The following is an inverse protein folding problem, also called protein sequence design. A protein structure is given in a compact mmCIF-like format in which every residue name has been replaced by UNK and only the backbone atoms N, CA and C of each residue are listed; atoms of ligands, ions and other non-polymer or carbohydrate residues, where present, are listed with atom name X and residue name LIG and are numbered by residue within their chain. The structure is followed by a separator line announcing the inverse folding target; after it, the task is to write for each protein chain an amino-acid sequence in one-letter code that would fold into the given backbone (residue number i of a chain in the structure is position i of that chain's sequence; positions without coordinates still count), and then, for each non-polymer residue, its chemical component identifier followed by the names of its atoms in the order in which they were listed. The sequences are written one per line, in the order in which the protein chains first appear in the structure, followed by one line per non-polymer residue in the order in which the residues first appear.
data_IF_937720194328
#
_entry.id   IF_937720194328
#
_cell.length_a   1.000
_cell.length_b   1.000
_cell.length_c   1.000
_cell.angle_alpha   90.00
_cell.angle_beta   90.00
_cell.angle_gamma   90.00
#
_symmetry.space_group_name_H-M   'P 1'
#
loop_
_entity.id
_entity.type
_entity.pdbx_description
1 polymer ?
#
# COMPACT_ATOMS: atom_id res chain seq x y z
N UNK A 1 1.01 14.92 1.07
CA UNK A 1 2.39 13.60 1.13
C UNK A 1 1.92 12.17 0.64
N UNK A 2 1.41 11.31 1.95
CA UNK A 2 1.19 9.77 2.01
C UNK A 2 -0.01 9.77 0.70
N UNK A 3 -0.96 10.57 1.21
CA UNK A 3 -1.76 10.58 -0.18
C UNK A 3 -1.07 10.27 -1.87
N UNK A 4 -0.42 11.32 -1.92
CA UNK A 4 0.30 11.30 -2.81
C UNK A 4 1.80 10.17 -3.39
N UNK A 5 2.10 9.60 -2.45
CA UNK A 5 2.83 8.50 -2.45
C UNK A 5 1.86 7.55 -2.90
N UNK A 6 1.06 7.45 -2.08
CA UNK A 6 -0.05 5.76 -2.55
C UNK A 6 -0.69 5.93 -3.89
N UNK A 7 -0.82 7.26 -4.46
CA UNK A 7 -1.53 7.33 -5.62
C UNK A 7 -0.64 7.39 -6.89
N UNK A 8 0.98 7.92 -6.29
CA UNK A 8 1.72 7.39 -7.38
C UNK A 8 2.07 5.71 -7.96
N UNK A 9 1.95 5.16 -6.41
CA UNK A 9 2.35 3.61 -6.71
C UNK A 9 0.95 3.32 -7.24
N UNK A 10 -0.49 3.57 -6.92
CA UNK A 10 -1.51 2.82 -7.69
C UNK A 10 -1.53 3.05 -8.62
N UNK A 11 -1.09 4.22 -9.68
CA UNK A 11 -0.67 4.64 -10.85
C UNK A 11 0.55 3.46 -11.59
N UNK A 12 1.56 3.01 -10.63
CA UNK A 12 1.89 1.93 -10.96
C UNK A 12 1.50 0.30 -11.18
N UNK A 13 0.46 0.70 -9.95
CA UNK A 13 -0.10 -0.83 -9.80
C UNK A 13 -1.31 -0.92 -11.10
N UNK A 14 -1.37 0.20 -11.65
CA UNK A 14 -2.15 0.08 -12.92
C UNK A 14 -2.23 0.04 -13.80
N UNK A 15 -0.59 0.07 -14.23
CA UNK A 15 0.17 0.00 -15.40
C UNK A 15 0.84 -1.44 -15.56
N UNK A 16 0.43 -2.53 -14.23
CA UNK A 16 0.72 -4.00 -14.45
C UNK A 16 -0.31 -4.55 -15.43
N UNK A 17 -1.78 -3.82 -15.37
CA UNK A 17 -2.74 -4.79 -15.98
C UNK A 17 -3.41 -6.12 -15.27
N UNK A 18 -2.88 -5.93 -13.95
CA UNK A 18 -3.03 -7.18 -12.87
C UNK A 18 -4.69 -6.50 -11.98
N UNK A 19 -4.59 -4.87 -12.00
CA UNK A 19 -5.39 -4.23 -10.93
C UNK A 19 -6.36 -3.62 -11.91
N UNK A 20 -7.38 -3.73 -11.66
CA UNK A 20 -8.75 -2.44 -12.54
C UNK A 20 -9.52 -1.69 -11.07
N UNK A 21 -9.34 -1.98 -9.84
CA UNK A 21 -9.51 -1.08 -8.44
C UNK A 21 -8.38 -1.35 -7.88
N UNK A 22 -7.53 0.61 -7.64
CA UNK A 22 -6.53 0.87 -6.61
C UNK A 22 -6.94 1.11 -5.73
N UNK A 23 -7.58 1.04 -4.57
CA UNK A 23 -7.82 1.95 -3.24
C UNK A 23 -6.57 2.40 -2.51
N UNK A 24 -6.02 3.65 -2.37
CA UNK A 24 -5.09 4.65 -1.60
C UNK A 24 -4.79 4.00 0.08
N UNK A 25 -5.84 4.66 0.59
CA UNK A 25 -5.14 4.16 2.59
C UNK A 25 -7.30 3.42 2.98
N UNK A 26 -6.63 2.37 3.16
CA UNK A 26 -7.74 1.41 3.82
C UNK A 26 -7.49 2.11 5.48
N UNK A 27 -8.04 2.39 5.84
CA UNK A 27 -8.55 2.82 7.29
C UNK A 27 -9.28 1.98 8.84
N UNK A 28 -8.20 2.07 9.46
CA UNK A 28 -8.66 0.72 10.73
C UNK A 28 -9.56 1.20 11.56
N UNK A 29 -11.24 0.18 11.01
CA UNK A 29 -12.25 0.86 11.56
C UNK A 29 -12.28 -0.50 12.88
N UNK A 30 -12.84 0.53 14.27
CA UNK A 30 -12.98 -0.10 15.22
C UNK A 30 -14.47 -0.27 15.90
N UNK A 31 -15.23 -1.07 15.83
CA UNK A 31 -16.57 -1.26 16.12
C UNK A 31 -16.77 -2.36 17.53
N UNK A 32 -16.59 -1.40 18.52
CA UNK A 32 -16.70 -2.78 20.25
C UNK A 32 -15.24 -3.16 19.90
N UNK A 33 -15.27 -4.85 20.11
CA UNK A 33 -14.62 -5.46 19.88
C UNK A 33 -14.22 -6.38 18.36
N UNK A 34 -15.14 -5.72 17.28
CA UNK A 34 -14.17 -5.98 15.90
C UNK A 34 -13.43 -4.82 15.53
N UNK A 35 -12.68 -5.01 14.56
CA UNK A 35 -11.44 -4.48 14.05
C UNK A 35 -11.30 -5.20 12.21
N UNK A 36 -11.70 -3.66 11.66
CA UNK A 36 -11.24 -4.25 10.30
C UNK A 36 -10.72 -2.86 9.42
N UNK A 37 -10.26 -3.55 8.02
CA UNK A 37 -9.51 -2.21 7.23
C UNK A 37 -11.32 -1.84 5.90
N UNK A 38 -11.14 -0.71 6.11
CA UNK A 38 -12.56 -0.27 5.13
C UNK A 38 -11.45 1.06 4.35
N UNK A 39 -12.35 0.44 2.62
CA UNK A 39 -11.59 2.40 2.28
C UNK A 39 -12.68 2.80 2.17
N UNK A 40 -12.82 4.14 2.28
CA UNK A 40 -13.81 5.39 2.13
C UNK A 40 -14.15 5.92 0.81
N UNK A 41 -15.24 5.03 0.40
CA UNK A 41 -16.04 5.91 -0.56
C UNK A 41 -16.27 7.39 -0.77
N UNK A 42 -15.94 8.49 -1.56
CA UNK A 42 -16.86 9.80 -1.50
C UNK A 42 -18.25 9.96 -1.06
N UNK A 43 -19.19 9.18 -0.96
CA UNK A 43 -20.61 9.62 -0.35
C UNK A 43 -20.65 8.65 1.16
N UNK A 44 -19.61 9.03 2.00
CA UNK A 44 -19.84 8.95 3.75
C UNK A 44 -20.17 7.16 3.80
N UNK A 45 -19.63 6.07 3.07
CA UNK A 45 -20.07 5.29 3.09
C UNK A 45 -18.62 4.24 2.81
N UNK A 46 -18.37 3.55 4.23
CA UNK A 46 -17.47 2.60 4.06
C UNK A 46 -17.79 0.97 3.07
N UNK A 47 -16.77 1.07 2.00
CA UNK A 47 -17.20 -0.35 1.00
C UNK A 47 -16.07 -1.00 2.13
N UNK A 48 -17.49 -2.34 2.34
CA UNK A 48 -16.22 -3.10 2.80
C UNK A 48 -15.24 -3.90 1.76
N UNK A 49 -14.13 -4.06 2.11
CA UNK A 49 -13.07 -4.39 1.10
C UNK A 49 -12.83 -5.98 0.82
N UNK A 50 -14.05 -6.58 1.31
CA UNK A 50 -14.01 -8.48 1.24
C UNK A 50 -15.55 -8.98 0.56
N UNK A 51 -16.48 -8.24 0.28
CA UNK A 51 -17.69 -8.39 -0.16
C UNK A 51 -17.96 -8.65 -1.18
N UNK A 52 -17.60 -7.95 -2.33
CA UNK A 52 -17.34 -7.99 -3.58
C UNK A 52 -16.11 -8.08 -4.78
N UNK A 53 -15.31 -8.85 -4.55
CA UNK A 53 -14.10 -9.11 -5.56
C UNK A 53 -14.61 -9.34 -7.13
N UNK A 54 -15.89 -9.75 -7.20
CA UNK A 54 -16.70 -11.00 -8.36
C UNK A 54 -16.32 -10.19 -9.66
N UNK A 55 -16.78 -8.82 -9.16
CA UNK A 55 -16.87 -7.40 -10.33
C UNK A 55 -15.57 -7.12 -10.72
N UNK A 56 -13.99 -7.11 -10.44
CA UNK A 56 -13.17 -6.26 -10.66
C UNK A 56 -12.09 -7.56 -11.21
N UNK A 57 -11.30 -7.11 -12.36
CA UNK A 57 -10.30 -7.81 -13.06
C UNK A 57 -9.10 -8.12 -11.76
N UNK A 58 -9.77 -7.08 -10.98
CA UNK A 58 -8.09 -7.09 -9.95
C UNK A 58 -8.56 -6.34 -8.61
N UNK A 59 -8.44 -6.30 -7.12
CA UNK A 59 -8.60 -5.13 -5.92
C UNK A 59 -6.91 -4.82 -5.76
N UNK A 60 -6.66 -3.85 -5.30
CA UNK A 60 -5.51 -3.46 -4.39
C UNK A 60 -6.07 -2.63 -3.23
N UNK A 61 -5.70 -2.74 -2.03
CA UNK A 61 -5.48 -1.06 -1.23
C UNK A 61 -4.07 -1.34 -0.35
N UNK A 62 -4.32 0.12 0.60
CA UNK A 62 -2.64 0.01 1.03
C UNK A 62 -3.50 0.40 2.39
N UNK A 63 -2.38 -0.02 3.25
CA UNK A 63 -3.17 0.17 5.04
C UNK A 63 -2.10 0.58 5.90
N UNK A 64 -1.97 1.17 6.65
CA UNK A 64 -0.58 1.49 7.80
C UNK A 64 -0.34 0.35 8.19
N UNK A 65 1.17 -0.44 8.13
CA UNK A 65 1.51 -1.30 9.42
C UNK A 65 1.84 -0.86 10.88
N UNK A 66 1.97 -0.04 10.87
CA UNK A 66 2.48 0.98 12.23
C UNK A 66 2.36 2.61 11.95
N UNK A 67 2.91 3.24 13.37
CA UNK A 67 2.61 4.46 13.23
C UNK A 67 3.84 5.35 12.05
N UNK A 68 3.82 6.33 11.28
CA UNK A 68 5.08 6.82 10.70
C UNK A 68 5.94 7.40 11.62
N UNK A 69 7.33 7.33 11.46
CA UNK A 69 8.00 7.62 11.80
C UNK A 69 8.98 8.63 11.73
N UNK A 70 9.18 10.35 12.55
CA UNK A 70 9.72 10.75 12.02
C UNK A 70 10.96 11.23 12.83
N UNK A 71 11.77 11.17 12.18
CA UNK A 71 13.52 11.14 12.69
C UNK A 71 14.07 12.60 12.01
N UNK A 72 13.90 14.16 13.27
CA UNK A 72 14.41 15.18 12.36
C UNK A 72 16.10 14.62 12.37
N UNK A 73 16.73 15.30 11.54
CA UNK A 73 18.52 15.44 11.36
C UNK A 73 18.77 16.61 11.07
N UNK A 74 20.29 16.62 11.04
CA UNK A 74 20.66 18.47 10.53
C UNK A 74 21.23 17.97 9.30
N UNK A 75 20.88 18.70 8.12
CA UNK A 75 21.00 18.65 7.19
C UNK A 75 22.51 17.91 6.82
N UNK A 76 23.44 16.77 5.73
CA UNK A 76 24.55 16.57 5.95
C UNK A 76 25.16 17.43 4.90
N UNK A 77 24.50 18.50 4.42
CA UNK A 77 25.24 19.31 3.31
C UNK A 77 24.73 21.04 3.83
N UNK A 78 23.84 21.12 4.57
CA UNK A 78 23.96 22.57 4.74
C UNK A 78 23.55 22.87 6.33
N UNK A 79 24.31 24.16 6.78
CA UNK A 79 24.69 24.84 7.84
C UNK A 79 23.34 24.79 8.54
N UNK A 80 22.81 24.64 9.58
CA UNK A 80 21.79 25.32 10.22
C UNK A 80 20.59 24.54 9.72
N UNK A 81 20.44 23.81 8.91
CA UNK A 81 19.56 23.17 8.06
C UNK A 81 18.77 21.87 8.69
N UNK A 82 17.65 21.72 8.98
CA UNK A 82 17.38 20.24 9.09
C UNK A 82 16.59 19.41 7.84
N UNK A 83 16.79 18.04 7.82
CA UNK A 83 15.55 17.27 7.44
C UNK A 83 15.11 16.45 8.48
N UNK A 84 13.68 15.61 7.08
CA UNK A 84 12.91 14.98 8.04
C UNK A 84 13.02 13.18 7.51
N UNK A 85 13.93 12.12 8.16
CA UNK A 85 13.63 11.10 7.61
C UNK A 85 12.36 10.69 8.40
N UNK A 86 11.27 10.61 7.21
CA UNK A 86 10.49 9.78 7.71
C UNK A 86 10.02 8.26 7.40
N UNK A 87 10.09 7.49 7.99
CA UNK A 87 9.68 5.77 7.72
C UNK A 87 8.22 5.64 7.95
N UNK A 88 7.86 5.09 6.62
CA UNK A 88 5.72 5.36 6.66
C UNK A 88 6.02 3.75 6.24
N UNK A 89 6.04 2.74 7.23
CA UNK A 89 5.37 1.84 7.09
C UNK A 89 4.02 1.05 6.67
N UNK A 90 3.70 0.70 5.11
CA UNK A 90 2.28 0.41 4.73
C UNK A 90 2.60 -1.26 4.18
N UNK A 91 1.16 -1.67 3.90
CA UNK A 91 0.88 -2.77 3.84
C UNK A 91 -0.17 -2.46 2.71
N UNK A 92 0.67 -3.49 1.53
CA UNK A 92 -0.54 -3.74 0.35
C UNK A 92 -1.04 -5.11 0.28
N UNK A 93 -2.65 -5.18 0.49
CA UNK A 93 -3.61 -6.19 -0.24
C UNK A 93 -3.39 -6.15 -1.07
N UNK A 94 -3.68 -7.27 -2.37
CA UNK A 94 -3.88 -7.84 -3.79
C UNK A 94 -4.71 -9.02 -3.58
N UNK A 95 -5.57 -8.81 -4.40
CA UNK A 95 -6.84 -9.73 -4.32
C UNK A 95 -6.77 -10.05 -5.93
N UNK A 96 -6.31 -11.07 -6.35
CA UNK A 96 -6.86 -11.02 -8.17
C UNK A 96 -7.13 -12.32 -8.76
N UNK A 97 -8.43 -12.73 -9.12
CA UNK A 97 -8.98 -13.50 -9.69
C UNK A 97 -7.95 -14.62 -10.69
N UNK A 98 -7.97 -15.93 -10.38
CA UNK A 98 -6.92 -17.02 -10.59
C UNK A 98 -7.08 -17.06 -11.92
N UNK A 99 -8.09 -17.50 -12.51
CA UNK A 99 -8.35 -17.73 -14.14
C UNK A 99 -7.88 -16.47 -14.76
N UNK A 100 -7.85 -15.31 -14.61
CA UNK A 100 -7.38 -14.41 -15.41
C UNK A 100 -5.85 -14.13 -15.38
N UNK A 101 -4.93 -15.14 -14.22
CA UNK A 101 -3.96 -14.87 -14.32
C UNK A 101 -2.96 -16.17 -15.28
N UNK A 102 -4.00 -17.17 -14.79
CA UNK A 102 -3.49 -18.49 -15.12
C UNK A 102 -3.87 -18.71 -16.72
N UNK A 103 -4.92 -18.17 -17.12
CA UNK A 103 -5.66 -17.97 -18.77
C UNK A 103 -4.22 -17.35 -19.57
N UNK A 104 -3.86 -16.48 -18.86
CA UNK A 104 -3.18 -15.17 -19.96
C UNK A 104 -2.06 -15.41 -19.96
N UNK A 105 -1.68 -15.93 -18.94
CA UNK A 105 0.28 -16.74 -18.43
C UNK A 105 0.79 -17.60 -17.25
N UNK A 106 0.78 -18.60 -17.83
CA UNK A 106 1.11 -19.53 -16.23
C UNK A 106 2.48 -18.85 -15.30
N UNK A 107 2.04 -17.67 -14.57
CA UNK A 107 2.71 -17.04 -13.49
C UNK A 107 2.27 -17.23 -12.78
N UNK A 108 3.04 -17.75 -11.56
CA UNK A 108 2.53 -18.10 -9.91
C UNK A 108 2.48 -16.49 -9.53
N UNK A 109 1.65 -16.98 -8.15
CA UNK A 109 1.43 -15.71 -7.40
C UNK A 109 2.56 -14.78 -6.78
N UNK A 110 3.73 -15.77 -6.69
CA UNK A 110 5.07 -14.95 -6.45
C UNK A 110 5.74 -14.24 -7.84
N UNK A 111 5.57 -14.99 -8.78
CA UNK A 111 5.98 -13.97 -10.21
C UNK A 111 5.11 -12.50 -10.61
N UNK A 112 3.71 -12.76 -9.65
CA UNK A 112 3.02 -11.70 -9.82
C UNK A 112 3.92 -10.39 -8.74
N UNK A 113 4.12 -10.91 -7.35
CA UNK A 113 4.54 -10.16 -6.33
C UNK A 113 5.95 -9.62 -6.73
N UNK A 114 6.76 -10.45 -7.35
CA UNK A 114 7.68 -9.77 -7.85
C UNK A 114 7.72 -8.42 -9.24
N UNK A 115 6.55 -9.10 -9.66
CA UNK A 115 6.34 -7.68 -11.00
C UNK A 115 5.81 -6.54 -10.03
N UNK A 116 5.10 -6.91 -9.17
CA UNK A 116 4.75 -5.39 -8.49
C UNK A 116 5.46 -4.95 -7.58
N UNK A 117 6.46 -5.22 -7.11
CA UNK A 117 7.75 -4.89 -5.93
C UNK A 117 8.48 -4.40 -6.55
N UNK A 118 9.11 -4.94 -8.13
CA UNK A 118 9.71 -4.45 -9.05
C UNK A 118 9.33 -2.91 -9.26
N UNK A 119 7.78 -2.61 -10.24
CA UNK A 119 7.39 -1.65 -10.63
C UNK A 119 7.12 -0.97 -9.39
N UNK A 120 6.97 -0.78 -8.09
CA UNK A 120 7.50 0.13 -7.23
C UNK A 120 8.15 0.54 -6.90
N UNK A 121 9.55 -0.46 -6.55
CA UNK A 121 11.09 0.08 -6.31
C UNK A 121 11.57 0.84 -7.38
N UNK A 122 11.57 0.33 -8.50
CA UNK A 122 12.22 1.15 -10.19
C UNK A 122 12.35 2.82 -9.93
N UNK A 123 10.84 2.78 -10.02
CA UNK A 123 10.63 3.91 -10.33
C UNK A 123 10.05 4.89 -8.75
N UNK A 124 11.47 6.35 -8.47
CA UNK A 124 10.98 7.04 -8.03
C UNK A 124 11.86 8.11 -7.88
N UNK A 125 12.20 8.77 -9.08
CA UNK A 125 12.38 10.25 -9.33
C UNK A 125 11.31 10.70 -9.22
N UNK A 126 10.49 10.83 -10.25
CA UNK A 126 9.14 11.29 -10.07
C UNK A 126 8.58 11.66 -9.35
N UNK A 127 8.65 10.48 -8.55
CA UNK A 127 8.00 10.62 -6.53
C UNK A 127 8.64 11.60 -5.84
N UNK A 128 9.71 11.66 -6.19
CA UNK A 128 11.03 12.57 -5.35
C UNK A 128 10.21 13.65 -5.79
N UNK A 129 10.00 13.98 -6.76
CA UNK A 129 10.10 15.43 -7.48
C UNK A 129 8.49 15.84 -7.17
N UNK A 130 7.56 14.92 -7.00
CA UNK A 130 6.61 15.37 -6.88
C UNK A 130 5.89 15.33 -5.51
N UNK A 131 6.74 15.14 -4.46
CA UNK A 131 6.69 15.20 -2.79
C UNK A 131 7.61 15.99 -2.18
N UNK A 132 8.79 16.68 -3.19
CA UNK A 132 9.83 17.63 -2.84
C UNK A 132 10.77 17.09 -1.95
N UNK A 133 10.99 15.48 -1.90
CA UNK A 133 12.22 14.26 -1.33
C UNK A 133 13.35 14.83 -2.03
N UNK A 134 14.36 14.12 -1.04
CA UNK A 134 15.66 14.37 -1.11
C UNK A 134 16.18 13.15 -2.19
N UNK A 135 15.53 11.79 -0.85
CA UNK A 135 15.34 10.11 -1.80
C UNK A 135 14.37 9.55 -1.20
N UNK A 136 14.04 8.97 -1.73
CA UNK A 136 12.31 8.09 -1.40
C UNK A 136 13.16 6.47 -1.48
N UNK A 137 13.44 5.78 -0.52
CA UNK A 137 14.17 4.30 -0.41
C UNK A 137 13.26 3.51 0.45
N UNK A 138 13.07 2.39 -0.13
CA UNK A 138 12.41 1.21 0.10
C UNK A 138 13.46 0.44 1.18
N UNK A 139 12.77 0.07 2.63
CA UNK A 139 13.41 -0.86 3.30
C UNK A 139 12.87 -2.38 3.24
N UNK A 140 12.70 -2.76 4.28
CA UNK A 140 12.44 -4.22 4.71
C UNK A 140 11.23 -4.61 3.82
N UNK A 141 11.23 -5.75 3.02
CA UNK A 141 10.21 -6.15 2.48
C UNK A 141 9.85 -7.74 2.94
N UNK A 142 8.15 -7.63 3.12
CA UNK A 142 7.73 -8.83 3.81
C UNK A 142 6.83 -9.04 2.63
N UNK A 143 6.32 -10.76 2.29
CA UNK A 143 5.78 -11.22 1.36
C UNK A 143 4.50 -12.24 2.30
N UNK A 144 3.67 -12.00 2.03
CA UNK A 144 2.89 -13.35 2.82
C UNK A 144 1.92 -13.74 1.80
N UNK A 145 1.84 -14.98 1.72
CA UNK A 145 0.66 -15.64 0.71
C UNK A 145 -0.06 -16.25 0.98
N UNK A 146 -0.13 -16.33 2.47
CA UNK A 146 -0.75 -17.37 3.34
C UNK A 146 -1.88 -16.51 3.68
N UNK A 147 -3.38 -16.95 2.86
CA UNK A 147 -4.66 -16.36 2.70
C UNK A 147 -5.28 -15.57 4.26
N UNK A 148 -5.17 -17.23 4.85
CA UNK A 148 -5.77 -16.80 6.17
C UNK A 148 -5.00 -16.58 7.39
N UNK A 149 -3.62 -16.38 7.31
CA UNK A 149 -3.19 -15.37 8.02
C UNK A 149 -3.09 -13.34 7.91
N UNK A 150 -3.38 -12.99 6.16
CA UNK A 150 -3.52 -12.22 5.71
C UNK A 150 -5.27 -11.83 6.62
N UNK A 151 -5.65 -12.28 6.06
CA UNK A 151 -7.30 -13.02 6.72
C UNK A 151 -7.37 -12.06 8.32
N UNK A 152 -6.55 -12.78 9.36
CA UNK A 152 -6.62 -13.18 10.71
C UNK A 152 -6.08 -11.58 10.92
N UNK A 153 -5.26 -11.11 10.18
CA UNK A 153 -4.51 -9.64 10.14
C UNK A 153 -5.55 -8.13 10.03
N UNK A 154 -6.21 -8.36 8.88
CA UNK A 154 -6.93 -7.62 8.78
C UNK A 154 -8.54 -7.36 9.03
N UNK A 155 -9.12 -8.67 9.69
CA UNK A 155 -10.38 -8.76 10.39
C UNK A 155 -10.38 -9.66 11.49
N UNK A 156 -10.52 -8.66 12.78
CA UNK A 156 -11.14 -9.19 14.03
C UNK A 156 -12.41 -9.66 14.40
N UNK A 157 -12.44 -10.48 14.82
CA UNK A 157 -13.64 -10.90 15.41
C UNK A 157 -15.23 -10.60 14.59
N UNK A 158 -14.53 -10.69 13.53
CA UNK A 158 -16.00 -10.02 12.18
C UNK A 158 -16.58 -11.32 11.99
N UNK A 159 -16.22 -12.13 12.46
CA UNK A 159 -17.29 -13.45 12.03
C UNK A 159 -15.84 -14.28 10.68
N UNK A 160 -16.65 -15.46 10.40
CA UNK A 160 -15.97 -16.38 9.27
C UNK A 160 -15.64 -15.13 7.91
N UNK A 161 -14.36 -14.72 7.41
CA UNK A 161 -14.32 -14.23 6.20
C UNK A 161 -13.47 -15.08 4.96
N UNK A 162 -14.48 -15.79 4.60
CA UNK A 162 -13.99 -16.80 3.42
C UNK A 162 -13.22 -15.83 2.29
N UNK A 163 -12.62 -16.41 1.87
CA UNK A 163 -12.29 -15.61 0.61
C UNK A 163 -12.16 -16.81 -0.53
N UNK A 164 -12.68 -17.06 -1.56
CA UNK A 164 -12.93 -17.98 -2.48
C UNK A 164 -11.53 -18.66 -3.15
N UNK A 165 -11.17 -19.63 -3.26
CA UNK A 165 -9.80 -20.48 -3.81
C UNK A 165 -9.63 -19.95 -4.86
N UNK A 166 -10.64 -19.60 -5.72
CA UNK A 166 -10.62 -18.93 -6.94
C UNK A 166 -9.55 -17.40 -6.87
N UNK A 167 -9.15 -16.85 -6.25
CA UNK A 167 -8.28 -15.67 -6.25
C UNK A 167 -6.60 -15.93 -5.81
N UNK A 168 -5.97 -15.44 -6.38
CA UNK A 168 -4.81 -15.01 -5.77
C UNK A 168 -5.05 -14.00 -4.88
N UNK A 169 -4.43 -14.27 -3.47
CA UNK A 169 -4.46 -13.64 -2.24
C UNK A 169 -2.85 -13.60 -1.67
N UNK A 170 -2.83 -11.84 -1.59
CA UNK A 170 -1.52 -11.78 -1.25
C UNK A 170 -1.25 -10.71 -0.60
N UNK A 171 -0.26 -10.46 0.28
CA UNK A 171 0.21 -8.91 0.99
C UNK A 171 1.99 -8.69 0.79
N UNK A 172 1.91 -7.43 0.55
CA UNK A 172 3.21 -6.67 0.42
C UNK A 172 3.39 -6.03 1.01
N UNK A 173 4.43 -6.01 2.25
CA UNK A 173 4.64 -5.11 3.59
C UNK A 173 5.88 -4.22 2.56
N UNK A 174 5.55 -3.21 3.02
CA UNK A 174 7.09 -2.54 2.93
C UNK A 174 7.27 -0.88 4.10
N UNK A 175 8.35 -0.72 4.15
CA UNK A 175 8.85 0.60 4.65
C UNK A 175 9.27 2.03 3.41
N UNK A 176 8.46 2.59 3.11
CA UNK A 176 9.00 3.65 2.71
C UNK A 176 9.83 4.52 3.51
N UNK A 177 10.94 5.01 3.02
CA UNK A 177 11.95 5.56 3.83
C UNK A 177 12.08 6.81 2.92
N UNK A 178 11.39 8.33 3.27
CA UNK A 178 11.55 9.46 2.90
C UNK A 178 12.39 10.10 3.56
N UNK A 179 13.37 11.13 2.91
CA UNK A 179 14.07 12.50 3.10
C UNK A 179 13.58 13.44 2.79
N UNK A 180 12.98 14.07 3.65
CA UNK A 180 12.28 15.68 2.75
C UNK A 180 12.88 16.71 3.87
N UNK A 181 13.75 18.09 3.29
CA UNK A 181 13.73 19.43 3.81
C UNK A 181 12.44 19.55 4.69
N UNK A 182 12.78 20.06 5.95
CA UNK A 182 12.11 20.60 6.75
C UNK A 182 10.86 21.62 6.94
N UNK A 183 11.62 22.43 5.17
CA UNK A 183 11.10 23.89 4.94
C UNK A 183 9.91 23.35 3.94
N UNK A 184 9.87 22.08 3.43
CA UNK A 184 9.00 21.10 2.19
C UNK A 184 7.86 20.72 3.22
N UNK A 185 7.90 20.70 4.24
CA UNK A 185 7.19 19.92 5.11
C UNK A 185 6.06 20.93 5.43
N UNK A 186 6.04 22.13 6.30
CA UNK A 186 5.67 23.24 6.44
C UNK A 186 4.53 23.37 5.26
N UNK A 187 5.12 23.76 4.29
CA UNK A 187 4.24 23.90 2.99
C UNK A 187 3.13 22.88 2.23
N UNK A 188 3.38 21.03 2.70
CA UNK A 188 2.66 20.51 2.52
C UNK A 188 1.64 20.43 3.87
N UNK A 189 1.83 21.00 4.78
CA UNK A 189 0.72 21.03 6.11
C UNK A 189 -0.37 21.89 6.30
N UNK A 190 0.31 22.98 5.30
CA UNK A 190 -0.77 24.51 5.40
C UNK A 190 -1.89 24.27 4.52
#
# INVERSE_FOLDING_TARGET
MLQDILTYYNNLLYKTGFFEANFDLAERVCDGNKEWYAVYHSDSQYAFSNQDFSNYRGISYWFLNNNVQNRPQPHPQQAGKWLNNLTIPVGLVCVIPRDLIENDCSTTTFGVMQTITKAIITSNKALKSSIGAISVEYGNQNWITDRKKILDKQYKNVGPVDVDYLYHYFQLDFNINVAIPTDCLEDICA
#
